data_IF_330039803634
#
_entry.id   IF_330039803634
#
_cell.length_a   1.000
_cell.length_b   1.000
_cell.length_c   1.000
_cell.angle_alpha   90.00
_cell.angle_beta   90.00
_cell.angle_gamma   90.00
#
_symmetry.space_group_name_H-M   'P 1'
#
loop_
_entity.id
_entity.type
_entity.pdbx_description
1 polymer ?
#
# COMPACT_ATOMS: atom_id res chain seq x y z
N UNK A 1 0.98 3.42 -1.89
CA UNK A 1 1.19 2.68 -0.56
C UNK A 1 0.91 1.05 -0.35
N UNK A 2 1.99 0.32 -0.66
CA UNK A 2 2.01 -0.77 0.09
C UNK A 2 1.57 -1.16 1.62
N UNK A 3 0.65 -2.67 1.83
CA UNK A 3 0.52 -2.74 3.04
C UNK A 3 1.09 -3.55 3.61
N UNK A 4 2.27 -2.95 4.95
CA UNK A 4 2.85 -3.94 5.81
C UNK A 4 2.37 -3.98 6.95
N UNK A 5 2.95 -4.57 7.99
CA UNK A 5 2.11 -5.45 9.06
C UNK A 5 3.28 -4.42 10.37
N UNK A 6 4.31 -4.31 9.70
CA UNK A 6 5.05 -3.45 10.64
C UNK A 6 4.46 -1.70 10.79
N UNK A 7 3.98 -1.21 9.46
CA UNK A 7 3.69 0.17 9.55
C UNK A 7 2.24 0.30 9.70
N UNK A 8 1.31 -0.85 9.19
CA UNK A 8 -0.04 -0.47 9.80
C UNK A 8 -0.70 -1.50 11.05
N UNK A 9 0.14 -1.50 12.01
CA UNK A 9 -0.37 -2.40 13.14
C UNK A 9 -1.76 -2.68 13.49
N UNK A 10 -2.16 -1.35 13.47
CA UNK A 10 -4.12 -1.39 13.68
C UNK A 10 -4.74 -2.10 12.36
N UNK A 11 -4.14 -2.64 11.25
CA UNK A 11 -5.21 -2.93 10.67
C UNK A 11 -4.82 -4.67 11.03
N UNK A 12 -3.64 -4.91 10.94
CA UNK A 12 -3.12 -6.36 11.33
C UNK A 12 -3.32 -6.93 12.88
N UNK A 13 -3.97 -5.99 13.71
CA UNK A 13 -4.00 -6.27 15.05
C UNK A 13 -5.02 -6.71 15.80
N UNK A 14 -6.26 -6.26 14.75
CA UNK A 14 -7.69 -6.38 15.18
C UNK A 14 -8.20 -7.87 14.11
N UNK A 15 -7.05 -8.43 13.54
CA UNK A 15 -6.88 -9.90 13.20
C UNK A 15 -6.51 -10.83 14.03
N UNK A 16 -7.28 -11.22 14.95
CA UNK A 16 -6.49 -12.06 16.30
C UNK A 16 -5.43 -13.16 15.67
N UNK A 17 -4.49 -13.32 16.45
CA UNK A 17 -3.07 -13.99 16.07
C UNK A 17 -3.52 -14.99 15.41
N UNK A 18 -4.17 -16.21 15.47
CA UNK A 18 -5.45 -17.38 15.58
C UNK A 18 -5.07 -17.03 13.24
N UNK A 19 -4.91 -16.65 13.17
CA UNK A 19 -5.61 -16.47 11.60
C UNK A 19 -4.00 -16.25 10.52
N UNK A 20 -3.03 -16.30 11.10
CA UNK A 20 -1.65 -15.90 10.66
C UNK A 20 -1.53 -14.78 9.19
N UNK A 21 -2.15 -13.75 9.61
CA UNK A 21 -1.92 -12.28 8.60
C UNK A 21 -1.00 -12.24 8.76
N UNK A 22 -0.41 -12.03 8.15
CA UNK A 22 1.59 -11.82 8.06
C UNK A 22 1.94 -10.23 7.13
N UNK A 23 0.83 -10.47 5.89
CA UNK A 23 0.73 -9.76 4.81
C UNK A 23 -0.20 -9.25 4.34
N UNK A 24 0.00 -8.50 2.97
CA UNK A 24 -1.40 -7.70 2.34
C UNK A 24 -1.82 -9.60 1.73
N UNK A 25 -0.85 -10.13 1.20
CA UNK A 25 -1.58 -11.20 0.46
C UNK A 25 -3.13 -11.92 1.31
N UNK A 26 -2.38 -12.34 2.23
CA UNK A 26 -2.93 -13.18 3.64
C UNK A 26 -4.49 -12.46 4.18
N UNK A 27 -4.07 -10.85 4.07
CA UNK A 27 -5.04 -10.21 4.96
C UNK A 27 -5.94 -10.33 3.17
N UNK A 28 -5.84 -10.06 2.20
CA UNK A 28 -6.81 -9.99 1.34
C UNK A 28 -7.29 -11.31 0.81
N UNK A 29 -6.54 -12.45 1.12
CA UNK A 29 -7.65 -14.10 1.42
C UNK A 29 -8.54 -14.34 2.47
N UNK A 30 -7.50 -13.36 4.02
CA UNK A 30 -8.93 -13.84 5.38
C UNK A 30 -10.38 -12.95 4.97
N UNK A 31 -9.92 -11.53 4.42
CA UNK A 31 -11.12 -10.97 4.35
C UNK A 31 -11.80 -10.99 3.41
N UNK A 32 -11.61 -11.38 2.21
CA UNK A 32 -12.14 -11.86 0.94
C UNK A 32 -12.25 -10.40 0.32
N UNK A 33 -13.02 -10.26 -0.57
CA UNK A 33 -12.82 -9.41 -1.93
C UNK A 33 -13.45 -8.61 -1.58
N UNK A 34 -14.95 -8.49 -1.03
CA UNK A 34 -15.62 -7.15 -0.69
C UNK A 34 -15.05 -6.03 0.19
N UNK A 35 -14.53 -6.96 1.33
CA UNK A 35 -14.35 -6.49 2.71
C UNK A 35 -13.10 -6.40 2.79
N UNK A 36 -12.29 -6.70 1.77
CA UNK A 36 -10.28 -6.42 1.54
C UNK A 36 -10.67 -4.87 0.70
N UNK A 37 -11.66 -4.76 -0.24
CA UNK A 37 -11.86 -3.37 -0.78
C UNK A 37 -11.98 -2.49 -0.16
N UNK A 38 -13.14 -3.11 1.00
CA UNK A 38 -13.80 -1.59 1.99
C UNK A 38 -12.29 -1.19 2.84
N UNK A 39 -11.23 -2.23 3.06
CA UNK A 39 -10.67 -2.34 4.38
C UNK A 39 -9.27 -1.37 3.79
N UNK A 40 -8.98 -1.52 2.68
CA UNK A 40 -7.39 -1.07 1.70
C UNK A 40 -8.14 0.45 1.52
N UNK A 41 -9.48 0.47 1.19
CA UNK A 41 -10.01 1.89 0.75
C UNK A 41 -9.97 2.74 1.92
N UNK A 42 -10.61 2.43 3.09
CA UNK A 42 -10.30 3.08 4.49
C UNK A 42 -9.26 3.73 4.55
N UNK A 43 -8.04 3.01 4.36
CA UNK A 43 -6.95 3.19 4.69
C UNK A 43 -6.53 3.80 3.62
N UNK A 44 -6.23 3.72 2.93
CA UNK A 44 -5.99 4.80 2.17
C UNK A 44 -6.22 6.43 1.72
N UNK A 45 -7.84 6.74 2.02
CA UNK A 45 -8.35 7.92 2.26
C UNK A 45 -8.17 8.06 3.68
N UNK A 46 -7.50 7.38 4.68
CA UNK A 46 -7.10 8.08 5.79
C UNK A 46 -5.74 8.25 6.47
N UNK A 47 -4.97 7.14 5.54
CA UNK A 47 -2.98 7.39 6.41
C UNK A 47 -2.44 8.46 5.61
N UNK A 48 -2.42 8.59 4.33
CA UNK A 48 -2.42 10.31 4.21
C UNK A 48 -2.73 10.64 3.86
N UNK A 49 -3.41 12.23 4.57
CA UNK A 49 -3.71 13.37 3.34
C UNK A 49 -2.92 14.46 3.03
N UNK A 50 -3.71 15.93 2.72
CA UNK A 50 -2.66 16.77 2.09
C UNK A 50 -2.16 17.60 2.88
N UNK A 51 -2.53 17.38 4.31
CA UNK A 51 -1.76 18.05 5.50
C UNK A 51 -0.51 17.38 5.73
N UNK A 52 -0.13 15.75 5.34
CA UNK A 52 1.00 14.75 5.37
C UNK A 52 1.87 15.66 4.34
N UNK A 53 1.27 16.05 3.74
CA UNK A 53 2.35 16.79 2.46
C UNK A 53 2.37 18.03 2.85
N UNK A 54 2.06 18.95 3.75
CA UNK A 54 2.38 19.96 3.85
C UNK A 54 3.66 20.09 5.10
N UNK A 55 2.85 19.19 6.13
CA UNK A 55 4.04 18.69 7.32
C UNK A 55 5.43 18.60 6.16
N UNK A 56 5.36 18.21 5.45
CA UNK A 56 6.79 17.12 4.56
C UNK A 56 7.51 18.83 4.07
N UNK A 57 6.85 20.09 3.45
CA UNK A 57 7.20 21.42 3.02
C UNK A 57 7.88 22.00 4.12
N UNK A 58 7.11 22.03 5.52
CA UNK A 58 7.09 22.65 6.81
C UNK A 58 8.46 22.18 7.35
N UNK A 59 9.08 20.80 6.87
CA UNK A 59 10.23 20.60 7.66
C UNK A 59 10.86 20.53 6.35
N UNK A 60 11.02 20.85 5.25
CA UNK A 60 11.96 21.21 3.91
C UNK A 60 12.30 19.72 3.47
N UNK A 61 11.55 18.78 3.11
CA UNK A 61 11.19 17.75 2.54
C UNK A 61 10.98 18.41 0.71
N UNK A 62 11.64 17.58 0.18
CA UNK A 62 11.49 18.29 -1.51
C UNK A 62 11.15 16.73 -2.37
N UNK A 63 11.31 15.83 -1.83
CA UNK A 63 10.85 14.44 -2.87
C UNK A 63 9.87 13.90 -1.75
N UNK A 64 8.88 12.86 -2.28
CA UNK A 64 8.22 11.80 -1.71
C UNK A 64 8.14 10.44 -2.39
N UNK A 65 8.77 9.50 -2.09
CA UNK A 65 8.55 7.80 -2.58
C UNK A 65 7.50 7.47 -2.45
N UNK A 66 7.11 6.73 -2.92
CA UNK A 66 5.61 6.50 -3.47
C UNK A 66 5.80 4.92 -3.58
N UNK A 67 5.85 3.96 -2.73
CA UNK A 67 5.83 2.52 -2.76
C UNK A 67 4.66 2.09 -3.74
N UNK A 68 4.02 1.02 -4.48
CA UNK A 68 3.17 -0.05 -5.34
C UNK A 68 3.89 -0.87 -5.68
N UNK A 69 2.85 -1.77 -5.70
CA UNK A 69 2.82 -3.19 -6.19
C UNK A 69 2.15 -3.13 -7.18
N UNK A 70 2.94 -4.19 -8.29
CA UNK A 70 2.32 -4.50 -9.62
C UNK A 70 0.55 -5.04 -9.89
N UNK A 71 0.03 -5.44 -8.48
CA UNK A 71 -1.04 -5.72 -8.61
C UNK A 71 -1.79 -4.12 -8.81
N UNK A 72 -1.09 -3.03 -8.80
CA UNK A 72 -1.64 -1.59 -9.26
C UNK A 72 -1.45 -1.15 -10.57
N UNK A 73 -1.11 -1.86 -11.43
CA UNK A 73 -1.19 -2.23 -12.99
C UNK A 73 -1.42 -3.13 -13.57
N UNK A 74 -0.77 -4.41 -13.02
CA UNK A 74 -1.78 -5.66 -14.01
C UNK A 74 -2.12 -6.76 -12.73
N UNK A 75 -3.26 -7.22 -13.41
CA UNK A 75 -4.38 -8.19 -12.33
C UNK A 75 -3.98 -9.55 -13.26
N UNK A 76 -3.34 -10.33 -12.13
CA UNK A 76 -2.58 -11.72 -12.49
C UNK A 76 -4.04 -12.41 -12.00
N UNK A 77 -3.96 -13.81 -12.15
CA UNK A 77 -4.95 -14.52 -11.50
C UNK A 77 -5.40 -14.86 -10.41
N UNK A 78 -6.32 -14.41 -9.35
CA UNK A 78 -6.37 -14.19 -8.04
C UNK A 78 -6.22 -13.04 -7.51
N UNK A 79 -6.00 -11.47 -8.33
CA UNK A 79 -5.62 -10.47 -8.12
C UNK A 79 -7.21 -9.48 -8.55
N UNK A 80 -8.10 -9.66 -7.59
CA UNK A 80 -9.67 -9.78 -8.22
C UNK A 80 -9.84 -8.23 -7.89
N UNK A 81 -9.47 -7.09 -7.13
CA UNK A 81 -10.08 -5.57 -6.98
C UNK A 81 -9.17 -4.71 -6.38
N UNK A 82 -7.63 -4.59 -6.83
CA UNK A 82 -7.03 -3.51 -6.08
C UNK A 82 -6.56 -2.07 -6.65
N UNK A 83 -6.56 -2.87 -8.17
CA UNK A 83 -6.02 -1.67 -9.30
C UNK A 83 -6.59 -0.40 -9.30
N UNK A 84 -8.18 -0.12 -9.25
CA UNK A 84 -8.93 0.90 -9.56
C UNK A 84 -8.65 1.49 -8.44
N UNK A 85 -8.50 0.84 -6.79
CA UNK A 85 -8.27 2.18 -5.69
C UNK A 85 -7.08 2.63 -5.73
N UNK A 86 -5.87 1.61 -6.05
CA UNK A 86 -4.94 2.07 -5.55
C UNK A 86 -4.19 3.12 -7.16
N UNK A 87 -4.68 3.11 -8.08
CA UNK A 87 -4.59 4.24 -9.18
C UNK A 87 -5.39 5.52 -8.83
N UNK A 88 -6.23 5.86 -8.22
CA UNK A 88 -6.70 7.10 -7.76
C UNK A 88 -6.22 8.01 -6.33
N UNK A 89 -5.63 6.82 -5.53
CA UNK A 89 -4.81 7.55 -4.57
C UNK A 89 -2.89 8.16 -4.73
N UNK A 90 -2.48 7.10 -5.97
CA UNK A 90 -1.90 7.86 -6.49
C UNK A 90 -1.88 9.03 -7.05
N UNK A 91 -2.91 8.93 -8.00
CA UNK A 91 -3.09 10.48 -8.58
C UNK A 91 -3.34 11.71 -7.62
N UNK A 92 -4.12 11.18 -6.33
CA UNK A 92 -4.64 12.31 -5.59
C UNK A 92 -3.21 12.81 -4.56
N UNK A 93 -2.27 11.55 -4.55
CA UNK A 93 -0.93 12.04 -3.98
C UNK A 93 0.30 12.70 -4.59
N UNK A 94 -0.07 12.61 -6.16
CA UNK A 94 1.00 13.60 -6.99
C UNK A 94 -0.09 14.45 -7.24
N UNK A 95 -1.27 14.87 -7.08
CA UNK A 95 -1.96 16.17 -6.61
C UNK A 95 -1.40 16.81 -5.60
N UNK A 96 -1.38 16.34 -4.17
CA UNK A 96 -0.96 17.03 -3.20
C UNK A 96 0.32 17.46 -3.25
N UNK A 97 1.43 16.30 -3.93
CA UNK A 97 2.87 17.02 -3.96
C UNK A 97 2.91 18.42 -5.18
N UNK A 98 2.29 18.19 -5.99
CA UNK A 98 2.34 19.36 -7.12
C UNK A 98 1.90 20.82 -6.82
N UNK A 99 1.08 20.52 -5.78
CA UNK A 99 0.68 21.93 -5.12
C UNK A 99 2.12 22.11 -4.21
N UNK A 100 2.62 21.83 -3.73
CA UNK A 100 3.90 21.90 -2.91
C UNK A 100 4.73 21.79 -3.07
N UNK A 101 4.79 21.88 -4.40
CA UNK A 101 6.26 21.99 -5.33
C UNK A 101 7.22 20.40 -5.33
N UNK A 102 6.96 19.54 -4.32
CA UNK A 102 7.91 17.93 -3.99
C UNK A 102 7.83 17.59 -5.18
N UNK A 103 8.68 16.79 -5.22
CA UNK A 103 9.01 15.80 -6.60
C UNK A 103 8.26 14.43 -5.71
N UNK A 104 7.66 13.35 -7.06
CA UNK A 104 7.26 12.48 -6.76
C UNK A 104 8.36 11.21 -7.57
N UNK A 105 8.52 10.38 -6.64
CA UNK A 105 9.50 8.98 -6.94
C UNK A 105 8.18 7.78 -6.55
N UNK A 106 8.16 7.36 -8.23
CA UNK A 106 7.10 6.39 -8.08
C UNK A 106 7.69 4.70 -8.35
N UNK A 107 7.83 4.39 -6.76
CA UNK A 107 8.45 2.87 -6.69
C UNK A 107 7.31 1.53 -6.72
N UNK A 108 8.06 1.14 -8.05
CA UNK A 108 7.87 -0.29 -8.23
C UNK A 108 8.19 -1.35 -7.30
N UNK A 109 7.79 -1.50 -6.07
CA UNK A 109 7.80 -2.26 -4.82
C UNK A 109 7.95 -3.23 -4.69
N UNK A 110 6.74 -4.34 -5.35
CA UNK A 110 6.49 -5.58 -5.76
C UNK A 110 6.61 -6.08 -6.89
N UNK A 111 7.31 -6.89 -7.32
CA UNK A 111 6.65 -7.72 -8.90
C UNK A 111 6.34 -8.46 -8.50
N UNK A 112 5.54 -9.35 -9.65
CA UNK A 112 5.05 -10.69 -9.77
C UNK A 112 5.77 -11.49 -9.48
N UNK A 113 5.76 -12.84 -8.86
CA UNK A 113 6.51 -13.64 -8.64
C UNK A 113 7.57 -13.35 -7.11
N UNK A 114 7.80 -11.92 -6.54
CA UNK A 114 8.23 -11.27 -5.98
C UNK A 114 9.96 -11.11 -6.13
N UNK A 115 9.86 -9.85 -5.44
CA UNK A 115 11.50 -9.13 -5.37
C UNK A 115 12.29 -10.08 -4.36
N UNK A 116 11.82 -10.19 -3.19
CA UNK A 116 12.82 -10.74 -2.26
C UNK A 116 11.46 -11.36 -1.09
N UNK A 117 12.31 -11.91 0.22
CA UNK A 117 12.14 -12.50 0.94
C UNK A 117 10.44 -11.59 1.88
N UNK A 118 11.08 -10.73 1.77
CA UNK A 118 10.33 -10.07 3.31
C UNK A 118 8.54 -9.69 2.61
N UNK A 119 7.88 -9.50 3.90
CA UNK A 119 6.93 -9.04 3.86
C UNK A 119 5.89 -7.99 3.37
N UNK A 120 7.17 -6.96 2.78
CA UNK A 120 6.68 -5.72 2.56
C UNK A 120 6.73 -5.89 0.59
N UNK A 121 6.81 -7.23 0.26
CA UNK A 121 6.87 -6.97 -1.62
C UNK A 121 5.56 -7.89 -1.86
N UNK A 122 4.24 -7.44 0.08
CA UNK A 122 2.71 -7.89 -0.30
C UNK A 122 2.91 -9.05 -0.13
N UNK A 123 3.40 -10.28 -0.62
CA UNK A 123 3.97 -11.54 0.15
C UNK A 123 4.83 -12.21 0.12
N UNK A 124 4.81 -12.32 1.50
CA UNK A 124 6.16 -12.93 2.28
C UNK A 124 6.38 -14.53 1.93
N UNK A 125 7.68 -14.53 1.63
CA UNK A 125 8.56 -15.66 1.08
C UNK A 125 9.11 -16.33 2.09
N UNK A 126 9.23 -17.88 1.82
CA UNK A 126 9.99 -18.41 2.83
C UNK A 126 11.41 -18.24 2.41
N UNK A 127 12.23 -18.26 3.26
CA UNK A 127 13.45 -18.27 2.49
C UNK A 127 14.23 -19.51 2.13
N UNK A 128 15.30 -19.48 0.96
CA UNK A 128 15.81 -20.93 0.57
C UNK A 128 16.52 -21.54 1.50
#
# INVERSE_FOLDING_TARGET
>A
MAYYRTVHHSVFNKIVPRFRVVDEFTLRKYLGPSNAAKTIERHYASFINETAFQEMVDVRLDLVLIPFGHWATITLAGDSLVRIIFGRYILQANEYARKRGLRVNLDLHSVPGGANDCNHIGKLRPIG
#
